data_IF_825419695964
#
_entry.id   IF_825419695964
#
_cell.length_a   1.000
_cell.length_b   1.000
_cell.length_c   1.000
_cell.angle_alpha   90.00
_cell.angle_beta   90.00
_cell.angle_gamma   90.00
#
_symmetry.space_group_name_H-M   'P 1'
#
loop_
_entity.id
_entity.type
_entity.pdbx_description
1 polymer ?
#
# COMPACT_ATOMS: atom_id res chain seq x y z
N UNK A 1 17.37 -12.06 -20.98
CA UNK A 1 16.01 -11.64 -21.56
C UNK A 1 14.94 -11.58 -19.95
N UNK A 2 14.61 -10.58 -20.01
CA UNK A 2 13.67 -10.42 -18.48
C UNK A 2 12.28 -11.70 -18.82
N UNK A 3 11.67 -12.33 -18.57
CA UNK A 3 10.43 -12.65 -18.79
C UNK A 3 9.37 -11.49 -17.95
N UNK A 4 8.92 -10.25 -18.40
CA UNK A 4 8.14 -9.66 -17.86
C UNK A 4 6.97 -10.36 -17.82
N UNK A 5 6.34 -10.54 -16.52
CA UNK A 5 5.30 -10.79 -16.08
C UNK A 5 3.77 -9.94 -17.03
N UNK A 6 3.43 -10.60 -18.06
CA UNK A 6 2.09 -9.95 -18.98
C UNK A 6 0.94 -9.75 -18.34
N UNK A 7 1.30 -10.13 -17.24
CA UNK A 7 -0.42 -9.34 -16.19
C UNK A 7 0.11 -8.83 -14.52
N UNK A 8 1.04 -7.81 -14.60
CA UNK A 8 0.94 -6.81 -13.72
C UNK A 8 -0.44 -6.30 -12.76
N UNK A 9 -1.36 -6.51 -13.24
CA UNK A 9 -2.40 -6.21 -13.14
C UNK A 9 -3.36 -6.97 -12.37
N UNK A 10 -2.44 -8.23 -12.16
CA UNK A 10 -2.62 -9.30 -10.62
C UNK A 10 -2.05 -9.16 -9.59
N UNK A 11 -0.90 -8.51 -9.42
CA UNK A 11 -0.18 -8.53 -8.61
C UNK A 11 -0.92 -7.33 -7.17
N UNK A 12 -1.08 -7.44 -6.25
CA UNK A 12 -1.84 -7.08 -5.09
C UNK A 12 -0.01 -6.01 -4.50
N UNK A 13 -0.47 -4.96 -4.47
CA UNK A 13 0.47 -3.78 -3.45
C UNK A 13 -0.20 -3.41 -2.69
N UNK A 14 -0.07 -3.73 -1.15
CA UNK A 14 -0.58 -3.26 0.10
C UNK A 14 -0.35 -2.03 0.38
N UNK A 15 -1.53 -1.28 0.03
CA UNK A 15 -1.35 0.78 0.77
C UNK A 15 -1.40 0.66 1.89
N UNK A 16 -2.76 0.05 2.62
CA UNK A 16 -3.27 0.31 3.84
C UNK A 16 -3.42 -1.52 3.98
N UNK A 17 -3.10 -1.83 5.80
CA UNK A 17 -3.09 -3.21 6.66
C UNK A 17 -3.21 -2.89 7.96
N UNK A 18 -4.85 -3.22 8.36
CA UNK A 18 -4.98 -2.85 9.36
C UNK A 18 -5.20 -3.96 10.56
N UNK A 19 -5.06 -4.62 11.30
CA UNK A 19 -5.49 -5.40 12.78
C UNK A 19 -6.79 -5.09 13.21
N UNK A 20 -7.68 -6.50 13.07
CA UNK A 20 -9.12 -6.41 13.82
C UNK A 20 -8.60 -7.28 15.13
N UNK A 21 -9.45 -6.57 15.84
CA UNK A 21 -9.30 -7.13 17.48
C UNK A 21 -9.79 -8.80 17.55
N UNK A 22 -10.19 -9.30 16.71
CA UNK A 22 -10.25 -10.87 16.22
C UNK A 22 -8.99 -11.51 16.00
N UNK A 23 -8.12 -10.96 15.76
CA UNK A 23 -6.76 -11.47 15.02
C UNK A 23 -6.89 -11.68 13.09
N UNK A 24 -7.67 -11.10 12.76
CA UNK A 24 -7.60 -10.80 11.31
C UNK A 24 -6.99 -9.88 10.58
N UNK A 25 -6.46 -9.66 9.72
CA UNK A 25 -5.95 -8.31 9.11
C UNK A 25 -6.98 -8.05 7.99
N UNK A 26 -7.46 -6.47 7.64
CA UNK A 26 -7.96 -6.49 7.08
C UNK A 26 -6.97 -5.26 6.11
N UNK A 27 -6.89 -5.49 4.62
CA UNK A 27 -5.80 -4.83 4.25
C UNK A 27 -6.69 -4.57 2.59
N UNK A 28 -5.82 -3.24 2.15
CA UNK A 28 -6.25 -2.52 1.00
C UNK A 28 -5.36 -2.79 -0.14
N UNK A 29 -5.77 -2.87 -0.70
CA UNK A 29 -4.89 -3.50 -2.51
C UNK A 29 -4.94 -2.60 -3.36
N UNK A 30 -3.78 -2.47 -4.32
CA UNK A 30 -4.45 -1.90 -5.63
C UNK A 30 -2.99 -2.65 -6.47
N UNK A 31 -3.12 -2.54 -7.69
CA UNK A 31 -2.27 -2.88 -8.74
C UNK A 31 -1.15 -2.44 -8.94
N UNK A 32 0.31 -3.42 -8.76
CA UNK A 32 1.56 -3.42 -9.46
C UNK A 32 1.53 -2.37 -10.55
N UNK A 33 0.89 -2.72 -12.08
CA UNK A 33 0.77 -1.87 -13.08
C UNK A 33 0.40 -0.17 -12.19
N UNK A 34 -0.48 0.01 -11.84
CA UNK A 34 -0.51 1.47 -11.26
C UNK A 34 0.15 2.21 -10.32
N UNK A 35 0.66 0.74 -9.41
CA UNK A 35 1.96 1.48 -9.14
C UNK A 35 3.05 1.98 -9.97
N UNK A 36 3.21 1.76 -11.38
CA UNK A 36 4.27 1.81 -12.03
C UNK A 36 3.77 2.98 -12.92
N UNK A 37 2.41 3.21 -13.11
CA UNK A 37 1.63 4.11 -13.92
C UNK A 37 1.25 5.53 -13.11
N UNK A 38 1.63 5.48 -11.76
CA UNK A 38 1.50 7.19 -10.94
C UNK A 38 2.17 7.99 -11.07
N UNK A 39 3.82 7.84 -11.84
CA UNK A 39 4.81 8.55 -11.90
C UNK A 39 4.03 9.05 -12.98
N UNK A 40 3.78 8.64 -14.52
CA UNK A 40 2.71 9.48 -15.37
C UNK A 40 1.65 10.13 -15.51
N UNK A 41 0.92 10.04 -13.92
CA UNK A 41 -0.36 10.64 -14.34
C UNK A 41 -0.86 11.79 -14.34
N UNK A 42 0.67 12.23 -13.25
CA UNK A 42 0.11 13.98 -13.57
C UNK A 42 0.22 14.50 -14.92
N UNK A 43 0.50 13.63 -15.68
CA UNK A 43 0.54 14.02 -17.07
C UNK A 43 -0.74 13.51 -18.31
N UNK A 44 -0.63 12.31 -17.70
CA UNK A 44 -1.35 11.01 -18.83
C UNK A 44 -2.85 11.27 -18.57
N UNK A 45 -3.48 11.53 -19.44
CA UNK A 45 -5.27 11.84 -20.16
C UNK A 45 -5.96 10.51 -19.46
N UNK A 46 -5.29 9.43 -19.06
CA UNK A 46 -6.03 8.14 -18.46
C UNK A 46 -6.73 8.15 -17.14
N UNK A 47 -8.29 7.48 -17.25
CA UNK A 47 -8.98 7.18 -16.25
C UNK A 47 -7.98 6.20 -15.44
N UNK A 48 -8.21 5.43 -14.16
CA UNK A 48 -7.94 4.56 -13.15
C UNK A 48 -8.37 3.52 -13.84
N UNK A 49 -8.39 2.21 -13.85
CA UNK A 49 -8.75 1.02 -14.73
C UNK A 49 -10.15 0.75 -13.74
N UNK A 50 -11.17 1.26 -13.77
CA UNK A 50 -12.32 0.53 -12.45
C UNK A 50 -12.25 -1.09 -12.91
N UNK A 51 -12.68 -2.10 -11.44
CA UNK A 51 -12.64 -3.18 -11.67
C UNK A 51 -11.35 -3.91 -12.29
N UNK A 52 -9.86 -3.58 -11.63
CA UNK A 52 -8.83 -4.44 -11.50
C UNK A 52 -8.59 -5.15 -10.55
N UNK A 53 -8.47 -6.42 -11.03
CA UNK A 53 -9.10 -7.68 -9.63
C UNK A 53 -7.71 -7.36 -8.15
N UNK A 54 -6.81 -7.12 -8.45
CA UNK A 54 -5.68 -6.42 -7.64
C UNK A 54 -6.58 -4.44 -6.32
N UNK A 55 -7.70 -4.03 -7.05
CA UNK A 55 -8.13 -3.25 -6.67
C UNK A 55 -9.10 -3.66 -5.77
N UNK A 56 -8.78 -3.59 -3.95
CA UNK A 56 -10.26 -4.58 -3.72
C UNK A 56 -9.41 -4.33 -2.33
N UNK A 57 -10.37 -4.42 -1.24
CA UNK A 57 -10.46 -4.63 0.49
C UNK A 57 -10.75 -5.82 0.57
N UNK A 58 -9.87 -6.66 1.51
CA UNK A 58 -9.95 -7.99 1.97
C UNK A 58 -9.54 -7.85 3.28
N UNK A 59 -10.05 -9.54 3.76
CA UNK A 59 -9.65 -9.61 5.20
C UNK A 59 -9.12 -11.02 5.17
N UNK A 60 -7.97 -11.17 5.90
CA UNK A 60 -7.16 -12.77 6.27
C UNK A 60 -7.24 -13.21 7.66
N UNK A 61 -7.51 -13.90 7.67
CA UNK A 61 -7.05 -14.90 9.42
C UNK A 61 -5.16 -14.75 9.62
N UNK A 62 -5.10 -15.18 10.28
CA UNK A 62 -3.60 -15.62 10.68
C UNK A 62 -2.63 -16.24 10.19
N UNK A 63 -3.68 -17.30 9.37
CA UNK A 63 -3.09 -18.77 8.79
C UNK A 63 -2.46 -17.59 7.19
N UNK A 64 -3.15 -16.64 7.03
CA UNK A 64 -3.23 -16.03 5.81
C UNK A 64 -4.37 -16.67 4.46
N UNK A 65 -5.25 -17.18 5.54
CA UNK A 65 -6.36 -17.57 4.28
C UNK A 65 -7.14 -16.12 3.98
N UNK A 66 -8.09 -15.81 2.78
CA UNK A 66 -8.87 -15.00 2.88
C UNK A 66 -9.86 -15.10 2.95
N UNK A 67 -10.88 -14.68 4.07
CA UNK A 67 -11.96 -14.71 4.65
C UNK A 67 -13.18 -14.33 3.98
N UNK A 68 -12.78 -13.11 3.84
CA UNK A 68 -13.65 -12.21 3.00
C UNK A 68 -12.59 -11.22 2.38
N UNK A 69 -13.61 -10.43 0.66
CA UNK A 69 -13.28 -9.31 0.02
C UNK A 69 -14.42 -8.79 -0.76
N UNK A 70 -14.45 -7.42 -1.10
CA UNK A 70 -14.26 -6.72 -1.42
C UNK A 70 -14.19 -6.08 -2.49
N UNK A 71 -14.58 -6.23 -4.18
CA UNK A 71 -13.96 -5.90 -5.23
C UNK A 71 -15.27 -4.80 -5.85
N UNK A 72 -14.23 -4.38 -7.05
CA UNK A 72 -15.20 -2.94 -7.87
C UNK A 72 -14.69 -1.98 -7.24
N UNK A 73 -13.45 -1.85 -6.31
CA UNK A 73 -13.18 -0.46 -6.33
C UNK A 73 -11.73 0.10 -7.14
N UNK A 74 -11.50 1.32 -7.00
CA UNK A 74 -10.33 2.01 -7.98
C UNK A 74 -9.69 2.51 -7.65
N UNK A 75 -8.24 1.82 -7.41
CA UNK A 75 -7.00 2.61 -6.82
C UNK A 75 -7.17 2.78 -5.35
N UNK A 76 -7.67 1.94 -4.71
CA UNK A 76 -7.71 2.05 -3.18
C UNK A 76 -6.91 2.65 -2.35
N UNK A 77 -6.42 3.23 -1.42
CA UNK A 77 -5.63 3.43 -0.35
C UNK A 77 -5.87 3.28 0.77
N UNK A 78 -6.89 3.05 1.63
CA UNK A 78 -7.33 3.37 2.79
C UNK A 78 -8.90 2.85 3.18
N UNK A 79 -8.29 1.61 4.22
CA UNK A 79 -9.42 1.22 5.12
C UNK A 79 -9.79 0.88 6.39
N UNK A 80 -10.93 1.41 7.24
CA UNK A 80 -11.19 1.08 8.50
C UNK A 80 -12.10 0.72 8.71
N UNK A 81 -12.14 -0.09 9.86
CA UNK A 81 -13.47 -0.39 10.54
C UNK A 81 -14.28 0.11 11.40
N UNK A 82 -15.21 1.06 10.93
CA UNK A 82 -16.24 1.73 11.95
C UNK A 82 -16.67 0.60 13.30
N UNK A 83 -17.34 1.75 14.67
CA UNK A 83 -17.79 0.77 15.59
C UNK A 83 -18.98 -0.18 15.08
N UNK A 84 -19.81 0.16 14.33
CA UNK A 84 -20.81 0.03 13.63
C UNK A 84 -20.30 -1.94 12.80
N UNK A 85 -19.57 -2.28 13.05
CA UNK A 85 -19.21 -2.92 11.86
C UNK A 85 -18.75 -3.17 10.60
N UNK A 86 -19.09 -1.67 10.10
CA UNK A 86 -18.79 -1.09 8.26
C UNK A 86 -17.55 -0.95 8.18
N UNK A 87 -16.98 -0.65 7.08
CA UNK A 87 -16.05 -0.27 7.01
C UNK A 87 -16.24 1.05 5.82
N UNK A 88 -15.09 2.25 6.16
CA UNK A 88 -15.18 2.89 5.72
C UNK A 88 -13.70 3.11 4.38
N UNK A 89 -13.71 3.39 4.01
CA UNK A 89 -12.71 3.95 2.45
C UNK A 89 -12.63 4.55 1.65
N UNK A 90 -11.29 4.86 1.90
CA UNK A 90 -10.99 6.20 0.42
C UNK A 90 -10.55 4.88 -1.33
N UNK A 91 -11.62 5.66 -1.79
CA UNK A 91 -11.02 4.88 -2.87
C UNK A 91 -11.44 5.45 -3.94
N UNK A 92 -9.98 5.94 -4.18
CA UNK A 92 -9.21 7.07 -4.80
C UNK A 92 -9.46 7.38 -6.07
N UNK A 93 -9.20 6.10 -7.31
CA UNK A 93 -9.85 6.22 -8.70
C UNK A 93 -10.97 6.85 -8.94
N UNK A 94 -12.11 6.48 -8.53
CA UNK A 94 -13.73 7.11 -8.00
C UNK A 94 -13.60 8.06 -7.42
N UNK A 95 -12.34 9.20 -7.07
CA UNK A 95 -12.38 9.54 -6.62
C UNK A 95 -13.59 10.46 -5.38
N UNK A 96 -13.92 9.28 -4.25
CA UNK A 96 -14.89 8.93 -3.40
C UNK A 96 -14.53 8.46 -1.95
N UNK A 97 -14.89 8.84 -0.84
CA UNK A 97 -14.88 8.16 0.57
C UNK A 97 -16.00 7.48 0.70
N UNK A 98 -16.46 5.67 0.70
CA UNK A 98 -17.81 5.13 0.72
C UNK A 98 -17.82 4.25 2.27
N UNK A 99 -18.58 4.21 3.09
CA UNK A 99 -19.06 3.31 3.75
C UNK A 99 -19.86 2.16 3.52
N UNK A 100 -19.01 0.95 3.74
CA UNK A 100 -19.37 -0.38 3.41
C UNK A 100 -20.03 -1.71 4.07
N UNK A 101 -21.39 -1.99 4.03
CA UNK A 101 -21.59 -2.93 4.95
C UNK A 101 -21.23 -3.89 4.80
N UNK A 102 -20.20 -4.31 5.88
CA UNK A 102 -18.81 -5.77 5.92
C UNK A 102 -20.31 -6.84 5.40
N UNK A 103 -20.96 -7.33 6.21
CA UNK A 103 -21.57 -8.39 5.19
C UNK A 103 -22.33 -8.52 3.91
N UNK A 104 -23.01 -7.51 3.39
CA UNK A 104 -23.67 -7.82 2.41
C UNK A 104 -22.77 -6.77 1.19
N UNK A 105 -21.55 -6.30 1.41
CA UNK A 105 -20.95 -5.65 0.30
C UNK A 105 -21.87 -4.27 -0.37
N UNK A 106 -23.08 -3.92 0.34
CA UNK A 106 -23.60 -2.77 -0.33
C UNK A 106 -23.01 -1.20 0.32
N UNK A 107 -22.79 0.06 -0.72
CA UNK A 107 -22.12 1.20 -0.24
C UNK A 107 -23.76 1.54 0.22
N UNK A 108 -23.55 2.44 1.33
CA UNK A 108 -24.54 2.49 2.19
C UNK A 108 -24.14 4.46 2.44
N UNK A 109 -23.32 4.73 2.49
CA UNK A 109 -22.76 6.19 2.30
C UNK A 109 -21.56 6.90 1.22
N UNK A 110 -21.82 7.46 0.73
CA UNK A 110 -20.60 7.93 -0.65
C UNK A 110 -20.50 9.80 -0.42
N UNK A 111 -19.48 10.13 -0.17
CA UNK A 111 -18.76 11.50 -0.63
C UNK A 111 -17.99 11.42 -1.20
N UNK A 112 -18.04 13.03 -2.16
CA UNK A 112 -17.51 12.63 -3.27
C UNK A 112 -17.44 14.29 -3.96
N UNK A 113 -15.77 14.98 -3.74
CA UNK A 113 -15.42 16.08 -3.40
C UNK A 113 -15.88 16.81 -5.15
N UNK A 114 -16.36 15.71 -6.09
CA UNK A 114 -17.10 16.74 -7.32
C UNK A 114 -18.27 17.41 -7.17
N UNK A 115 -19.43 16.51 -5.92
CA UNK A 115 -20.23 17.38 -5.90
C UNK A 115 -20.10 18.36 -4.70
N UNK A 116 -19.21 18.85 -4.37
CA UNK A 116 -19.28 19.81 -3.18
C UNK A 116 -18.76 21.19 -4.03
N UNK A 117 -19.71 22.19 -4.02
CA UNK A 117 -19.45 23.72 -4.00
C UNK A 117 -18.41 24.51 -3.11
N UNK A 118 -16.99 24.31 -3.54
CA UNK A 118 -15.60 24.34 -2.86
C UNK A 118 -15.74 25.79 -2.52
N UNK A 119 -16.50 27.17 -3.13
CA UNK A 119 -17.12 28.69 -3.25
C UNK A 119 -17.90 29.11 -1.97
N UNK A 120 -18.79 27.80 -1.66
CA UNK A 120 -19.65 27.99 -0.54
C UNK A 120 -18.89 27.36 0.93
N UNK A 121 -18.10 26.83 0.77
CA UNK A 121 -16.98 26.39 2.07
C UNK A 121 -16.00 27.19 2.31
N UNK A 122 -15.22 27.95 1.70
CA UNK A 122 -14.49 29.12 1.53
C UNK A 122 -14.97 29.96 0.54
N UNK A 123 -15.92 30.93 0.88
CA UNK A 123 -15.40 32.06 -0.42
C UNK A 123 -14.16 32.85 -1.61
N UNK A 124 -13.23 32.46 -0.72
CA UNK A 124 -12.07 32.72 -1.36
C UNK A 124 -11.48 31.57 -2.51
N UNK A 125 -11.87 30.25 -2.54
CA UNK A 125 -12.27 29.35 -3.17
C UNK A 125 -12.98 29.80 -4.36
N UNK A 126 -13.41 30.70 -5.11
CA UNK A 126 -14.00 31.02 -6.17
C UNK A 126 -14.04 30.17 -7.23
N UNK A 127 -15.31 30.68 -8.35
CA UNK A 127 -15.92 29.58 -9.19
C UNK A 127 -14.36 29.08 -10.04
N UNK A 128 -13.40 30.02 -10.10
CA UNK A 128 -12.31 29.51 -11.04
C UNK A 128 -11.27 29.03 -10.24
N UNK A 129 -11.29 28.53 -8.64
CA UNK A 129 -9.99 27.83 -8.22
C UNK A 129 -10.39 25.99 -8.57
N UNK A 130 -9.04 25.77 -8.24
CA UNK A 130 -8.77 24.16 -9.18
C UNK A 130 -9.95 22.95 -8.25
N UNK A 131 -10.40 23.47 -6.98
CA UNK A 131 -11.56 22.95 -6.30
C UNK A 131 -12.72 22.66 -7.20
N UNK A 132 -13.23 23.60 -8.22
CA UNK A 132 -13.94 23.61 -8.61
C UNK A 132 -14.02 23.23 -10.15
N UNK A 133 -12.71 23.45 -10.57
CA UNK A 133 -12.45 22.68 -11.95
C UNK A 133 -10.88 22.35 -12.11
N UNK A 134 -10.99 20.87 -11.78
CA UNK A 134 -9.80 19.92 -11.90
C UNK A 134 -9.74 19.74 -13.40
N UNK A 135 -8.16 19.76 -13.83
CA UNK A 135 -7.90 19.48 -15.09
C UNK A 135 -7.30 18.06 -15.73
N UNK A 136 -7.01 17.18 -14.80
CA UNK A 136 -6.49 16.10 -14.21
C UNK A 136 -7.64 14.89 -13.99
N UNK A 137 -7.17 13.46 -14.61
CA UNK A 137 -8.60 12.54 -14.43
C UNK A 137 -8.50 11.96 -13.01
N UNK A 138 -6.63 11.67 -12.67
CA UNK A 138 -6.38 11.76 -11.09
C UNK A 138 -6.40 13.22 -10.22
N UNK A 139 -7.54 13.73 -10.21
CA UNK A 139 -7.77 15.09 -9.82
C UNK A 139 -7.45 15.72 -8.54
N UNK A 140 -8.00 14.43 -7.52
CA UNK A 140 -8.51 14.26 -6.18
C UNK A 140 -6.78 13.90 -5.33
N UNK A 141 -6.77 12.65 -6.07
CA UNK A 141 -6.00 11.52 -5.65
C UNK A 141 -6.24 11.12 -4.25
N UNK A 142 -7.96 11.96 -3.55
CA UNK A 142 -7.45 11.86 -2.19
C UNK A 142 -7.47 10.23 -2.18
N UNK A 143 -6.45 10.13 -0.78
CA UNK A 143 -5.41 8.81 -0.22
C UNK A 143 -5.76 8.62 0.96
N UNK A 144 -6.52 9.25 1.76
CA UNK A 144 -6.68 8.88 3.08
C UNK A 144 -8.16 8.94 3.89
N UNK A 145 -8.59 8.32 4.52
CA UNK A 145 -9.62 8.69 5.62
C UNK A 145 -9.21 8.43 7.04
N UNK A 146 -9.87 9.01 8.20
CA UNK A 146 -9.61 9.05 9.37
C UNK A 146 -11.26 9.30 10.00
N UNK A 147 -11.18 8.19 10.85
CA UNK A 147 -12.98 8.30 11.52
C UNK A 147 -12.72 9.48 13.13
N UNK A 148 -13.60 9.74 13.32
CA UNK A 148 -13.45 10.28 14.61
C UNK A 148 -15.39 10.31 15.18
N UNK A 149 -15.54 9.41 16.35
CA UNK A 149 -16.71 9.58 17.26
C UNK A 149 -16.91 10.67 18.23
N UNK A 150 -17.62 11.46 18.08
CA UNK A 150 -17.96 12.61 18.97
C UNK A 150 -19.04 11.89 19.96
N UNK A 151 -19.36 12.56 20.84
CA UNK A 151 -20.41 12.46 21.69
C UNK A 151 -21.92 12.21 21.26
N UNK A 152 -22.24 12.37 19.97
CA UNK A 152 -23.87 12.83 19.34
C UNK A 152 -23.38 12.55 18.02
N UNK A 153 -22.06 12.92 17.77
CA UNK A 153 -22.26 12.53 15.69
C UNK A 153 -20.69 12.37 15.68
N UNK A 154 -20.46 11.78 14.43
CA UNK A 154 -19.23 11.14 13.70
C UNK A 154 -18.66 11.84 12.73
N UNK A 155 -17.38 12.47 12.67
CA UNK A 155 -16.90 12.89 11.27
C UNK A 155 -15.89 12.05 11.14
N UNK A 156 -15.42 12.33 9.54
CA UNK A 156 -14.32 11.86 9.05
C UNK A 156 -13.20 12.65 8.03
N UNK A 157 -12.17 12.66 8.83
CA UNK A 157 -10.96 13.15 8.15
C UNK A 157 -10.50 12.75 6.89
N UNK A 158 -10.43 13.21 5.56
CA UNK A 158 -10.46 13.18 4.63
C UNK A 158 -8.78 14.12 3.88
N UNK A 159 -8.36 13.40 3.57
CA UNK A 159 -7.07 14.01 2.61
C UNK A 159 -6.97 14.01 1.05
N UNK A 160 -7.39 15.13 0.57
CA UNK A 160 -7.42 14.96 -0.66
C UNK A 160 -6.04 15.65 -1.54
N UNK A 161 -5.04 14.73 -1.70
CA UNK A 161 -3.81 14.93 -1.44
C UNK A 161 -3.59 16.10 -2.81
N UNK A 162 -3.73 15.82 -4.33
CA UNK A 162 -3.78 17.22 -5.04
C UNK A 162 -4.70 18.39 -5.17
N UNK A 163 -5.47 18.33 -4.08
CA UNK A 163 -5.65 19.68 -3.51
C UNK A 163 -4.74 20.61 -2.92
N UNK A 164 -3.79 19.81 -2.20
CA UNK A 164 -3.07 20.22 -1.07
C UNK A 164 -3.82 20.27 0.12
N UNK A 165 -4.89 19.67 0.46
CA UNK A 165 -5.96 19.83 1.38
C UNK A 165 -6.37 18.78 2.24
N UNK A 166 -6.81 19.11 3.54
CA UNK A 166 -7.76 18.21 4.53
C UNK A 166 -8.86 18.49 4.67
N UNK A 167 -9.67 18.10 4.90
CA UNK A 167 -11.06 18.64 5.38
C UNK A 167 -11.94 17.44 6.70
N UNK A 168 -12.69 18.25 7.39
CA UNK A 168 -12.98 17.50 8.41
C UNK A 168 -15.20 17.40 7.75
N UNK A 169 -15.42 16.42 7.48
CA UNK A 169 -16.43 16.05 7.09
C UNK A 169 -17.63 16.07 8.54
N UNK A 170 -18.63 16.04 9.27
CA UNK A 170 -19.56 15.89 9.60
C UNK A 170 -20.22 14.94 9.39
N UNK A 171 -19.91 13.44 9.00
CA UNK A 171 -20.55 12.24 8.88
C UNK A 171 -21.83 11.53 9.10
N UNK A 172 -22.24 12.23 10.43
CA UNK A 172 -23.41 12.02 10.83
C UNK A 172 -24.78 12.82 10.31
N UNK A 173 -24.00 14.22 9.98
CA UNK A 173 -25.25 15.31 9.74
C UNK A 173 -25.77 14.64 7.98
N UNK A 174 -25.22 13.93 7.40
CA UNK A 174 -24.47 13.61 6.43
C UNK A 174 -25.29 12.53 5.28
N UNK A 175 -26.10 12.10 6.56
CA UNK A 175 -26.80 10.41 5.62
C UNK A 175 -27.57 10.79 4.80
N UNK A 176 -28.62 11.88 5.12
CA UNK A 176 -29.28 12.10 3.66
C UNK A 176 -29.08 12.97 2.81
N UNK A 177 -27.97 14.18 2.80
CA UNK A 177 -27.20 14.39 1.89
C UNK A 177 -25.72 14.67 1.58
N UNK A 178 -24.75 13.79 1.93
CA UNK A 178 -23.54 13.19 1.68
C UNK A 178 -22.67 14.46 1.42
N UNK A 179 -23.16 15.27 0.17
CA UNK A 179 -22.47 15.93 -0.48
C UNK A 179 -22.74 17.79 -0.19
N UNK A 180 -23.81 17.62 0.96
CA UNK A 180 -24.00 19.28 1.38
C UNK A 180 -22.49 19.80 1.53
N UNK A 181 -21.41 20.81 1.10
CA UNK A 181 -20.85 21.94 1.29
C UNK A 181 -21.16 22.03 2.77
N UNK A 182 -21.86 22.40 3.34
CA UNK A 182 -22.37 23.03 5.12
C UNK A 182 -21.85 21.70 5.71
N UNK A 183 -21.33 20.81 5.61
CA UNK A 183 -21.14 19.34 6.14
C UNK A 183 -19.56 19.60 6.52
N UNK A 184 -18.94 20.29 5.16
CA UNK A 184 -17.60 20.64 5.89
C UNK A 184 -17.28 21.19 6.98
N UNK A 185 -16.87 20.82 7.74
CA UNK A 185 -16.89 21.75 9.35
C UNK A 185 -15.46 22.47 9.59
N UNK A 186 -14.22 21.92 9.03
CA UNK A 186 -12.95 22.13 8.82
C UNK A 186 -12.28 21.96 8.14
N UNK A 187 -11.32 22.70 7.59
CA UNK A 187 -10.42 22.47 6.73
C UNK A 187 -8.86 22.87 7.15
N UNK A 188 -8.03 22.72 6.63
CA UNK A 188 -6.02 22.81 6.28
C UNK A 188 -5.58 22.52 4.95
N UNK A 189 -4.87 23.47 4.61
CA UNK A 189 -4.08 23.88 3.25
C UNK A 189 -5.19 24.45 1.95
N UNK A 190 -4.32 24.53 1.02
CA UNK A 190 -4.98 25.39 0.04
C UNK A 190 -3.73 24.97 -1.19
N UNK A 191 -4.71 25.27 -2.32
CA UNK A 191 -4.37 24.57 -3.85
C UNK A 191 -2.90 25.39 -3.93
N UNK A 192 -1.51 24.80 -4.71
CA UNK A 192 -0.45 25.51 -4.89
C UNK A 192 0.43 26.09 -3.44
N UNK A 193 -0.25 26.09 -2.53
CA UNK A 193 0.41 26.84 -1.44
C UNK A 193 1.01 26.12 -0.59
N UNK A 194 2.02 25.46 -1.35
CA UNK A 194 3.22 24.55 -1.01
C UNK A 194 4.38 24.86 0.36
N UNK A 195 3.75 26.15 0.91
CA UNK A 195 4.48 26.76 2.11
C UNK A 195 3.47 25.89 3.33
N UNK A 196 2.30 25.90 3.16
CA UNK A 196 1.10 25.33 4.46
C UNK A 196 1.14 23.74 4.44
N UNK A 197 0.68 23.24 3.40
CA UNK A 197 0.68 21.93 3.02
C UNK A 197 1.45 21.22 1.61
N UNK A 198 1.81 20.42 1.09
CA UNK A 198 1.79 19.79 -0.41
C UNK A 198 1.72 18.11 -0.10
N UNK A 199 1.10 17.57 -1.25
CA UNK A 199 1.14 16.47 -1.59
C UNK A 199 0.90 15.32 -0.23
N UNK A 200 0.32 15.73 0.74
CA UNK A 200 -0.19 15.16 2.16
C UNK A 200 -0.32 13.91 1.80
N UNK A 201 -0.54 13.00 3.29
CA UNK A 201 -0.94 11.78 3.59
C UNK A 201 -1.42 11.73 5.20
N UNK A 202 -2.01 10.64 5.34
CA UNK A 202 -2.44 10.16 6.57
C UNK A 202 -2.71 11.32 7.84
N UNK A 203 -3.56 12.24 7.65
CA UNK A 203 -4.22 13.41 8.79
C UNK A 203 -4.66 12.39 9.67
N UNK A 204 -4.40 12.44 10.92
CA UNK A 204 -4.76 11.69 12.03
C UNK A 204 -5.30 12.56 13.15
N UNK A 205 -6.37 12.40 13.67
CA UNK A 205 -6.73 12.96 14.95
C UNK A 205 -6.00 12.49 16.21
N UNK A 206 -5.20 13.26 16.85
CA UNK A 206 -4.88 13.15 18.23
C UNK A 206 -5.71 13.26 19.14
N UNK A 207 -5.74 12.27 20.35
CA UNK A 207 -6.17 12.43 21.95
C UNK A 207 -5.77 13.80 22.62
N UNK A 208 -5.15 14.76 21.71
CA UNK A 208 -4.46 16.63 22.10
C UNK A 208 -5.80 16.84 21.88
N UNK A 209 -6.53 16.22 20.73
CA UNK A 209 -7.46 16.95 19.77
C UNK A 209 -6.63 17.97 18.88
N UNK A 210 -5.79 17.85 18.91
CA UNK A 210 -4.76 18.42 17.27
C UNK A 210 -5.00 17.65 16.27
N UNK A 211 -4.23 17.48 15.25
CA UNK A 211 -4.16 16.93 14.17
C UNK A 211 -2.67 16.85 13.50
N UNK A 212 -2.26 15.86 13.38
CA UNK A 212 -1.21 15.21 12.54
C UNK A 212 -1.12 14.85 11.54
N UNK A 213 0.11 14.97 10.64
CA UNK A 213 0.06 15.51 9.08
C UNK A 213 1.33 14.93 8.50
N UNK A 214 1.50 13.96 7.78
CA UNK A 214 2.59 13.53 6.41
C UNK A 214 2.70 14.36 5.75
N UNK A 215 3.38 15.64 6.05
CA UNK A 215 2.99 16.42 4.29
C UNK A 215 4.45 16.08 3.70
N UNK A 216 4.05 15.06 2.59
CA UNK A 216 4.86 14.47 2.33
C UNK A 216 5.97 15.24 1.34
N UNK A 217 5.32 15.76 0.33
CA UNK A 217 6.00 16.74 -0.62
C UNK A 217 7.15 17.62 0.01
N UNK A 218 6.63 17.96 1.66
CA UNK A 218 7.80 18.56 2.12
C UNK A 218 9.17 18.38 3.15
N UNK A 219 8.37 16.70 2.83
CA UNK A 219 9.27 16.39 3.68
C UNK A 219 9.23 16.30 5.57
N UNK A 220 8.20 16.63 5.71
CA UNK A 220 7.96 16.57 6.86
C UNK A 220 6.54 16.07 7.21
N UNK A 221 7.04 15.57 8.89
CA UNK A 221 5.73 15.76 9.80
C UNK A 221 5.23 16.94 10.79
N UNK A 222 3.97 17.37 10.30
CA UNK A 222 3.63 18.47 11.29
C UNK A 222 2.47 18.63 12.26
N UNK A 223 1.82 18.79 13.13
CA UNK A 223 1.11 18.60 14.38
C UNK A 223 0.42 20.56 14.25
N UNK A 224 -0.85 20.15 13.60
CA UNK A 224 -1.55 21.52 14.14
C UNK A 224 -2.47 21.78 15.00
N UNK A 225 -2.82 22.47 15.50
CA UNK A 225 -3.74 22.96 16.24
C UNK A 225 -5.14 23.02 15.75
N UNK A 226 -5.71 22.11 16.38
CA UNK A 226 -6.88 22.46 15.42
C UNK A 226 -7.74 23.58 15.62
N UNK A 227 -7.75 24.17 16.57
CA UNK A 227 -8.84 25.82 17.00
C UNK A 227 -7.82 26.66 16.06
N UNK A 228 -6.54 26.85 16.09
CA UNK A 228 -6.26 28.06 15.77
C UNK A 228 -5.26 27.82 14.05
N UNK A 229 -5.60 26.07 13.71
CA UNK A 229 -4.77 26.00 12.83
C UNK A 229 -2.86 26.19 12.65
N UNK A 230 -2.74 26.40 13.49
CA UNK A 230 -1.11 27.02 13.98
C UNK A 230 -0.48 25.76 14.18
N UNK A 231 0.87 25.28 13.38
CA UNK A 231 1.92 24.39 13.50
C UNK A 231 2.37 24.22 14.81
N UNK A 232 2.33 23.50 16.00
CA UNK A 232 2.52 23.45 17.46
C UNK A 232 3.58 22.53 17.18
N UNK A 233 3.59 21.67 16.28
CA UNK A 233 5.04 20.80 16.47
C UNK A 233 5.02 20.40 15.12
N UNK A 234 6.78 20.06 14.92
CA UNK A 234 7.16 19.64 13.52
C UNK A 234 8.80 18.81 13.52
N UNK A 235 8.53 18.01 12.48
CA UNK A 235 9.56 17.51 12.45
C UNK A 235 9.91 17.53 10.82
N UNK A 236 11.08 18.09 10.56
CA UNK A 236 11.36 18.18 8.83
C UNK A 236 13.16 17.91 8.85
N UNK A 237 13.63 17.30 9.29
CA UNK A 237 15.18 17.01 9.55
C UNK A 237 15.39 15.19 9.04
N UNK A 238 16.10 15.24 8.06
CA UNK A 238 16.33 13.76 8.07
C UNK A 238 14.96 12.66 7.41
N UNK A 239 13.96 13.20 6.93
CA UNK A 239 12.92 12.44 6.29
C UNK A 239 12.75 12.61 4.77
N UNK A 240 12.42 11.89 4.27
CA UNK A 240 12.21 11.86 2.47
C UNK A 240 10.61 11.12 2.22
N UNK A 241 9.78 11.82 1.99
CA UNK A 241 8.53 11.52 1.00
C UNK A 241 7.63 10.98 2.55
N UNK A 242 7.36 10.99 3.99
CA UNK A 242 7.06 9.88 4.52
C UNK A 242 5.46 10.47 4.41
N UNK A 243 4.88 9.05 4.26
CA UNK A 243 3.51 8.70 4.15
C UNK A 243 2.36 8.57 5.21
N UNK A 244 2.79 8.47 6.81
CA UNK A 244 2.21 8.46 7.55
C UNK A 244 2.98 8.72 9.18
N UNK A 245 2.14 9.17 10.15
CA UNK A 245 2.82 9.24 11.35
C UNK A 245 1.63 9.22 12.48
N UNK A 246 2.12 8.37 12.99
CA UNK A 246 1.09 8.03 14.52
C UNK A 246 1.31 8.47 15.97
N UNK A 247 0.80 9.02 16.22
CA UNK A 247 1.09 9.20 18.18
C UNK A 247 1.06 8.31 19.06
N UNK A 248 2.03 7.81 19.17
CA UNK A 248 2.13 6.25 20.26
C UNK A 248 1.67 6.73 21.68
N UNK A 249 1.32 5.16 22.29
CA UNK A 249 0.94 5.65 24.04
C UNK A 249 2.10 5.83 24.75
N UNK A 250 3.09 6.19 24.51
CA UNK A 250 4.52 7.01 25.32
C UNK A 250 4.66 8.17 24.99
N UNK A 251 4.06 8.82 23.88
CA UNK A 251 3.96 10.29 23.24
C UNK A 251 5.09 10.40 22.15
N UNK A 252 5.88 9.24 21.62
CA UNK A 252 6.53 9.27 20.46
C UNK A 252 5.59 9.46 19.48
N UNK A 253 6.50 9.15 18.61
CA UNK A 253 5.98 8.96 16.92
C UNK A 253 6.31 8.31 16.17
N UNK A 254 5.69 7.28 15.65
CA UNK A 254 5.85 6.50 14.71
C UNK A 254 6.02 6.97 13.59
N UNK A 255 6.40 6.66 12.27
CA UNK A 255 6.70 7.33 11.25
C UNK A 255 7.10 6.65 10.19
N UNK A 256 6.21 6.68 9.14
CA UNK A 256 6.77 5.36 7.94
C UNK A 256 7.23 6.85 6.70
N UNK A 257 8.14 6.62 6.86
CA UNK A 257 9.08 7.59 5.96
C UNK A 257 10.00 6.75 4.40
N UNK A 258 8.93 6.96 3.79
CA UNK A 258 8.69 5.95 2.50
C UNK A 258 9.81 6.03 1.75
N UNK A 259 10.09 6.58 1.61
CA UNK A 259 11.55 7.06 0.25
C UNK A 259 13.11 6.63 0.99
N UNK A 260 12.91 6.69 2.32
CA UNK A 260 14.14 6.19 3.01
C UNK A 260 13.44 5.09 3.12
N UNK A 261 12.19 3.80 2.42
CA UNK A 261 12.14 2.42 3.00
C UNK A 261 12.26 2.37 4.55
N UNK A 262 12.22 2.91 5.34
CA UNK A 262 12.20 2.62 6.65
C UNK A 262 10.79 2.96 7.56
N UNK A 263 10.71 2.42 9.08
CA UNK A 263 9.95 3.20 9.50
C UNK A 263 10.75 3.38 11.02
N UNK A 264 10.25 4.44 11.52
CA UNK A 264 11.03 5.06 12.77
C UNK A 264 10.14 4.95 13.63
N UNK A 265 10.30 5.76 14.58
CA UNK A 265 10.09 5.55 16.14
C UNK A 265 10.82 6.81 16.63
N UNK A 266 10.25 8.37 16.60
CA UNK A 266 11.20 9.63 17.11
C UNK A 266 10.32 9.72 18.52
N UNK A 267 11.39 10.15 19.57
CA UNK A 267 11.32 10.60 21.03
C UNK A 267 10.33 12.02 20.53
N UNK A 268 8.77 12.45 20.40
CA UNK A 268 8.22 14.03 20.35
C UNK A 268 9.24 15.19 21.04
N UNK A 269 9.61 15.38 21.83
CA UNK A 269 10.54 16.31 22.68
C UNK A 269 11.85 16.36 22.02
N UNK A 270 13.11 15.53 21.92
CA UNK A 270 14.10 15.65 21.26
C UNK A 270 14.43 15.57 19.88
N UNK A 271 13.37 15.33 19.18
CA UNK A 271 13.55 14.56 18.18
C UNK A 271 14.01 13.89 17.45
N UNK A 272 15.09 12.53 18.34
CA UNK A 272 15.88 11.76 18.04
C UNK A 272 14.83 10.19 17.84
N UNK A 273 15.39 10.00 16.78
CA UNK A 273 15.62 8.19 16.54
C UNK A 273 15.32 7.34 17.49
N UNK A 274 14.27 6.76 18.00
CA UNK A 274 14.43 5.83 19.30
C UNK A 274 14.32 4.39 18.97
N UNK A 275 13.95 4.34 18.11
CA UNK A 275 13.67 3.38 17.05
C UNK A 275 13.79 2.97 15.77
N UNK A 276 13.91 2.18 15.12
CA UNK A 276 13.93 2.07 13.62
C UNK A 276 14.19 0.77 13.25
N UNK A 277 13.10 0.65 11.67
CA UNK A 277 13.19 -1.05 11.02
C UNK A 277 13.00 -0.78 9.57
N UNK A 278 14.17 -1.23 8.87
CA UNK A 278 14.44 -1.22 7.74
C UNK A 278 14.37 -2.06 6.32
N UNK A 279 14.19 -3.76 7.22
CA UNK A 279 14.58 -5.09 6.36
C UNK A 279 13.36 -5.16 5.63
N UNK A 280 13.24 -5.53 4.31
CA UNK A 280 12.32 -6.01 3.64
C UNK A 280 11.44 -4.74 3.27
N UNK A 281 12.15 -3.79 3.40
CA UNK A 281 10.88 -2.50 3.11
C UNK A 281 11.23 -1.91 1.57
N UNK A 282 10.02 -1.95 0.73
CA UNK A 282 10.33 -0.95 -0.10
C UNK A 282 9.60 0.48 -0.22
N UNK A 283 9.42 1.22 0.03
CA UNK A 283 8.54 2.46 -0.43
C UNK A 283 7.50 2.03 0.48
N UNK A 284 7.68 1.82 1.88
CA UNK A 284 5.96 1.73 3.05
C UNK A 284 5.54 2.61 2.66
N UNK A 285 4.36 2.44 3.06
CA UNK A 285 2.95 3.36 2.80
C UNK A 285 2.51 3.63 4.36
N UNK A 286 2.24 2.75 5.23
CA UNK A 286 1.59 2.61 6.32
C UNK A 286 2.81 1.73 7.32
N UNK A 287 2.17 2.57 8.36
CA UNK A 287 2.60 1.37 9.49
C UNK A 287 2.06 1.91 10.83
N UNK A 288 1.46 0.81 12.00
CA UNK A 288 0.50 0.65 12.91
C UNK A 288 1.16 -0.01 14.00
N UNK A 289 0.61 0.82 15.22
CA UNK A 289 1.01 0.50 16.30
C UNK A 289 -0.12 -0.71 16.84
N UNK A 290 -0.01 -1.81 17.19
CA UNK A 290 -0.72 -3.22 17.73
C UNK A 290 -0.57 -2.92 18.73
N UNK A 291 -1.76 -3.26 19.62
CA UNK A 291 -1.96 -3.75 21.15
C UNK A 291 -0.73 -4.88 21.60
N UNK A 292 -0.40 -5.90 21.03
CA UNK A 292 0.58 -6.68 21.63
C UNK A 292 1.86 -6.13 21.50
N UNK A 293 2.30 -4.84 21.22
CA UNK A 293 3.56 -3.88 20.88
C UNK A 293 4.11 -3.89 19.57
N UNK A 294 3.93 -4.99 18.89
CA UNK A 294 4.65 -5.36 17.69
C UNK A 294 3.92 -4.03 16.63
N UNK A 295 4.68 -4.04 15.46
CA UNK A 295 4.19 -2.49 14.84
C UNK A 295 3.83 -3.60 13.25
N UNK A 296 2.54 -3.37 12.99
CA UNK A 296 2.26 -3.80 11.52
C UNK A 296 3.04 -2.60 10.68
N UNK A 297 3.10 -3.44 8.71
CA UNK A 297 3.90 -2.37 8.04
C UNK A 297 3.12 -2.83 6.80
N UNK A 298 3.00 -1.78 6.14
CA UNK A 298 2.75 -2.26 4.76
C UNK A 298 3.96 -1.86 3.33
N UNK A 299 4.18 -2.99 3.08
CA UNK A 299 5.61 -2.41 2.33
C UNK A 299 5.14 -2.75 0.72
N UNK A 300 4.46 -1.83 0.36
CA UNK A 300 3.61 -1.46 -0.57
C UNK A 300 4.16 -1.67 -1.92
N UNK A 301 5.66 -0.73 -2.36
CA UNK A 301 6.12 -1.43 -3.41
C UNK A 301 6.99 -2.81 -3.33
N UNK A 302 6.81 -3.54 -2.22
CA UNK A 302 7.90 -4.87 -2.02
C UNK A 302 6.28 -5.90 -2.66
N UNK A 303 5.10 -5.48 -1.92
CA UNK A 303 3.94 -6.51 -2.46
C UNK A 303 4.03 -7.32 -0.82
N UNK A 304 3.99 -6.66 0.57
CA UNK A 304 4.29 -7.81 1.45
C UNK A 304 3.77 -6.70 2.69
N UNK A 305 3.17 -6.90 3.84
CA UNK A 305 2.81 -7.10 4.55
C UNK A 305 3.88 -7.49 5.90
N UNK A 306 4.55 -6.97 6.99
CA UNK A 306 4.96 -7.54 7.59
C UNK A 306 4.74 -7.08 9.47
N UNK A 307 4.96 -8.16 10.37
CA UNK A 307 4.23 -7.49 11.74
C UNK A 307 5.84 -7.95 12.12
N UNK A 308 6.23 -6.71 12.92
CA UNK A 308 7.52 -6.31 13.15
C UNK A 308 7.45 -6.54 14.99
N UNK A 309 8.30 -7.29 15.83
CA UNK A 309 8.32 -6.59 17.21
C UNK A 309 9.43 -5.93 17.41
N UNK A 310 9.68 -5.51 18.87
CA UNK A 310 10.01 -3.78 18.96
C UNK A 310 12.10 -4.42 19.19
N UNK A 311 11.99 -5.78 18.94
CA UNK A 311 14.05 -6.39 18.77
C UNK A 311 13.55 -6.44 17.10
N UNK A 312 13.21 -5.96 16.20
CA UNK A 312 13.11 -6.04 14.99
C UNK A 312 13.01 -7.30 13.78
N UNK A 313 12.58 -8.07 15.04
CA UNK A 313 11.96 -9.47 14.17
C UNK A 313 10.74 -9.54 13.39
N UNK A 314 10.84 -9.75 12.50
CA UNK A 314 9.01 -10.35 11.59
C UNK A 314 8.47 -11.30 12.53
N UNK A 315 8.06 -11.59 12.90
CA UNK A 315 6.49 -12.48 13.81
C UNK A 315 5.62 -12.91 12.57
N UNK A 316 5.48 -12.09 11.52
CA UNK A 316 4.16 -12.49 10.61
C UNK A 316 4.24 -12.20 9.50
N UNK A 317 4.42 -12.38 8.54
CA UNK A 317 4.40 -11.75 6.72
C UNK A 317 2.82 -12.06 6.13
N UNK A 318 2.57 -11.37 5.24
CA UNK A 318 1.76 -11.81 4.40
C UNK A 318 2.29 -11.36 2.64
N UNK A 319 1.44 -11.77 1.75
CA UNK A 319 2.04 -11.82 0.59
C UNK A 319 3.70 -11.98 -0.09
N UNK A 320 4.06 -11.52 -0.86
CA UNK A 320 5.56 -11.86 -1.70
C UNK A 320 5.61 -10.94 -1.68
N UNK A 321 7.21 -11.18 -1.78
CA UNK A 321 8.65 -10.06 -2.00
C UNK A 321 8.65 -10.06 -3.71
N UNK A 322 7.88 -8.72 -4.77
CA UNK A 322 8.10 -8.45 -5.96
C UNK A 322 9.37 -8.94 -6.07
N UNK A 323 10.41 -7.79 -5.70
CA UNK A 323 11.70 -7.97 -6.04
C UNK A 323 12.33 -9.35 -5.64
N UNK A 324 12.22 -10.05 -5.01
CA UNK A 324 13.17 -11.17 -4.71
C UNK A 324 12.63 -11.93 -5.39
N UNK A 325 10.53 -12.43 -5.38
CA UNK A 325 10.45 -13.22 -6.82
C UNK A 325 11.31 -13.45 -8.15
N UNK A 326 11.44 -11.60 -8.44
CA UNK A 326 11.93 -11.60 -9.55
C UNK A 326 13.52 -12.27 -9.35
N UNK A 327 14.08 -11.75 -8.72
CA UNK A 327 15.51 -12.38 -8.45
C UNK A 327 15.61 -14.22 -8.44
N UNK A 328 14.74 -14.54 -7.84
CA UNK A 328 14.42 -16.31 -7.81
C UNK A 328 13.91 -17.01 -9.08
N UNK A 329 13.22 -16.15 -9.80
CA UNK A 329 12.49 -16.94 -10.94
C UNK A 329 13.67 -16.83 -11.73
N UNK A 330 14.50 -15.59 -12.27
CA UNK A 330 15.49 -15.12 -12.60
C UNK A 330 17.17 -16.47 -12.71
N UNK A 331 17.53 -16.51 -11.15
CA UNK A 331 18.09 -17.52 -10.96
C UNK A 331 17.99 -18.40 -11.14
N UNK A 332 16.51 -19.32 -10.97
CA UNK A 332 16.08 -20.51 -11.11
C UNK A 332 15.96 -20.94 -13.09
N UNK A 333 15.75 -20.00 -13.86
CA UNK A 333 16.00 -20.06 -15.32
C UNK A 333 17.25 -20.06 -15.76
N UNK A 334 18.15 -19.05 -15.08
CA UNK A 334 19.40 -19.44 -15.15
C UNK A 334 20.52 -20.52 -15.01
N UNK A 335 20.11 -21.23 -13.40
CA UNK A 335 20.06 -22.52 -13.05
C UNK A 335 19.95 -23.65 -14.50
N UNK A 336 19.00 -23.42 -14.77
CA UNK A 336 18.25 -24.43 -15.75
C UNK A 336 18.77 -24.17 -17.26
N UNK A 337 19.19 -23.59 -17.98
CA UNK A 337 19.43 -22.92 -19.27
C UNK A 337 21.09 -23.43 -18.91
N UNK A 338 21.79 -23.08 -17.77
CA UNK A 338 23.13 -23.65 -17.29
C UNK A 338 23.15 -25.16 -17.28
N UNK A 339 22.45 -26.06 -17.17
CA UNK A 339 22.32 -27.26 -16.90
C UNK A 339 21.94 -28.07 -17.97
N UNK A 340 21.42 -27.57 -18.65
CA UNK A 340 20.66 -27.90 -20.50
C UNK A 340 22.03 -28.00 -21.00
N UNK A 341 22.96 -26.63 -21.15
CA UNK A 341 23.83 -26.78 -21.87
C UNK A 341 25.24 -27.56 -21.33
N UNK A 342 25.23 -27.63 -19.86
CA UNK A 342 26.21 -28.26 -19.38
C UNK A 342 25.81 -30.26 -19.94
N UNK A 343 24.35 -30.22 -19.76
CA UNK A 343 24.16 -31.69 -20.40
C UNK A 343 24.86 -31.86 -21.86
N UNK A 344 24.16 -30.57 -22.90
CA UNK A 344 24.26 -31.19 -24.02
C UNK A 344 25.84 -30.65 -24.52
N UNK A 345 27.03 -30.19 -24.02
CA UNK A 345 28.64 -30.14 -23.80
C UNK A 345 28.65 -31.71 -23.75
N UNK A 346 28.64 -32.33 -22.45
CA UNK A 346 28.69 -33.84 -21.96
C UNK A 346 28.25 -34.74 -22.72
N UNK A 347 26.99 -34.66 -23.38
CA UNK A 347 26.62 -35.76 -24.21
C UNK A 347 27.48 -35.39 -25.75
N UNK A 348 27.96 -34.37 -26.31
CA UNK A 348 29.40 -34.18 -27.29
C UNK A 348 30.32 -34.50 -27.01
N UNK A 349 31.11 -34.45 -25.59
CA UNK A 349 32.31 -35.15 -25.14
C UNK A 349 32.05 -36.44 -25.29
N UNK A 350 30.90 -37.12 -24.80
CA UNK A 350 30.82 -38.35 -24.37
C UNK A 350 30.76 -39.35 -25.85
N UNK A 351 30.40 -38.60 -26.80
CA UNK A 351 30.17 -39.27 -28.41
C UNK A 351 31.47 -39.08 -29.13
N UNK A 352 32.56 -38.68 -28.40
CA UNK A 352 33.56 -38.16 -28.91
C UNK A 352 34.84 -38.97 -28.61
N UNK A 353 34.66 -39.42 -27.68
CA UNK A 353 35.90 -40.57 -26.89
C UNK A 353 35.60 -41.96 -26.40
N UNK A 354 36.40 -42.98 -26.82
CA UNK A 354 36.53 -44.01 -26.15
C UNK A 354 37.39 -43.71 -24.77
N UNK A 355 36.22 -44.24 -23.54
CA UNK A 355 36.89 -43.62 -22.29
C UNK A 355 37.95 -43.77 -21.61
N UNK A 356 38.25 -42.92 -20.99
CA UNK A 356 39.57 -43.26 -19.99
C UNK A 356 39.53 -43.19 -18.34
N UNK A 357 40.00 -43.60 -17.21
CA UNK A 357 39.55 -43.14 -16.50
C UNK A 357 39.05 -41.91 -15.50
N UNK A 358 40.12 -40.98 -16.11
CA UNK A 358 39.90 -39.72 -16.18
C UNK A 358 38.80 -39.03 -16.33
N UNK A 359 38.47 -39.45 -17.64
CA UNK A 359 37.07 -38.92 -18.59
C UNK A 359 35.49 -39.47 -17.03
N UNK A 360 35.77 -40.65 -17.05
CA UNK A 360 34.54 -41.01 -15.77
C UNK A 360 34.18 -40.28 -14.23
N UNK A 361 35.55 -39.97 -13.86
CA UNK A 361 35.62 -39.14 -12.91
C UNK A 361 35.24 -37.62 -12.93
N UNK A 362 35.32 -36.57 -14.06
CA UNK A 362 34.61 -35.63 -14.73
C UNK A 362 33.07 -35.51 -14.99
N UNK A 363 32.85 -37.16 -15.38
CA UNK A 363 31.77 -37.80 -15.82
C UNK A 363 30.97 -37.14 -14.88
N UNK A 364 31.01 -38.35 -13.52
CA UNK A 364 30.42 -38.08 -11.79
C UNK A 364 30.49 -36.36 -11.43
N UNK A 365 31.34 -35.74 -11.53
CA UNK A 365 31.54 -34.30 -11.16
C UNK A 365 30.34 -33.56 -11.89
N UNK A 366 30.30 -33.47 -13.14
CA UNK A 366 29.36 -32.72 -13.97
C UNK A 366 27.96 -33.07 -13.73
N UNK A 367 28.04 -34.57 -13.72
CA UNK A 367 26.45 -34.68 -13.27
C UNK A 367 25.75 -34.68 -11.92
N UNK A 368 26.68 -35.13 -10.96
CA UNK A 368 26.42 -33.83 -9.84
C UNK A 368 25.90 -32.74 -9.63
N UNK A 369 27.08 -32.41 -10.25
CA UNK A 369 26.31 -30.44 -10.84
C UNK A 369 25.71 -30.19 -11.03
N UNK A 370 25.03 -30.48 -12.40
CA UNK A 370 23.87 -30.94 -12.69
C UNK A 370 22.89 -31.12 -11.72
N UNK A 371 22.77 -32.19 -10.97
CA UNK A 371 21.67 -32.78 -10.24
C UNK A 371 21.88 -31.51 -8.53
N UNK A 372 22.40 -31.19 -8.62
CA UNK A 372 22.79 -30.38 -7.55
C UNK A 372 22.01 -28.96 -7.85
N UNK A 373 22.40 -28.75 -9.24
CA UNK A 373 21.91 -27.01 -9.17
C UNK A 373 20.12 -27.55 -9.60
N UNK A 374 19.90 -28.63 -10.47
CA UNK A 374 18.40 -29.04 -10.37
C UNK A 374 17.96 -29.32 -8.87
N UNK A 375 18.11 -29.66 -7.86
CA UNK A 375 17.97 -29.74 -6.79
C UNK A 375 17.87 -28.61 -6.03
N UNK A 376 18.48 -27.66 -6.22
CA UNK A 376 18.39 -26.23 -5.78
C UNK A 376 17.65 -25.76 -6.18
N UNK A 377 17.08 -25.98 -7.74
CA UNK A 377 16.03 -24.95 -8.23
C UNK A 377 14.57 -25.61 -8.17
N UNK A 378 14.61 -26.72 -7.95
CA UNK A 378 13.29 -27.62 -7.14
C UNK A 378 13.12 -27.12 -5.69
N UNK A 379 13.95 -27.01 -5.03
CA UNK A 379 13.66 -26.74 -3.61
C UNK A 379 13.37 -25.41 -3.70
N UNK A 380 14.02 -24.22 -4.35
CA UNK A 380 13.90 -22.88 -4.48
C UNK A 380 12.12 -23.00 -5.00
N UNK A 381 11.80 -23.72 -5.68
CA UNK A 381 10.53 -23.94 -6.41
C UNK A 381 9.36 -24.53 -5.40
N UNK A 382 9.74 -25.42 -4.14
CA UNK A 382 9.31 -25.59 -3.02
C UNK A 382 8.81 -24.63 -2.64
N UNK A 383 9.75 -23.90 -1.84
CA UNK A 383 10.01 -23.09 -0.75
C UNK A 383 8.56 -21.99 -1.40
N UNK A 384 8.89 -21.82 -2.96
CA UNK A 384 8.14 -20.69 -3.21
C UNK A 384 6.89 -21.22 -4.38
N UNK A 385 6.33 -22.53 -3.40
CA UNK A 385 4.91 -22.91 -4.16
C UNK A 385 4.17 -21.71 -4.19
N UNK A 386 3.81 -20.82 -3.17
CA UNK A 386 2.90 -19.93 -3.93
C UNK A 386 3.24 -19.16 -5.00
N UNK A 387 4.61 -18.87 -5.73
CA UNK A 387 4.64 -18.26 -7.05
C UNK A 387 4.21 -19.21 -8.10
N UNK A 388 4.76 -20.87 -7.97
CA UNK A 388 3.96 -21.58 -8.80
C UNK A 388 2.69 -21.59 -8.68
N UNK A 389 1.70 -21.16 -7.65
CA UNK A 389 0.15 -21.45 -7.85
C UNK A 389 -0.15 -20.06 -8.36
N UNK A 390 0.94 -18.98 -8.14
CA UNK A 390 0.33 -18.16 -8.72
C UNK A 390 0.55 -17.86 -10.33
N UNK A 391 1.20 -18.77 -10.65
CA UNK A 391 1.79 -18.83 -12.37
C UNK A 391 0.98 -19.72 -12.55
N UNK A 392 0.57 -21.16 -11.90
CA UNK A 392 -0.53 -22.20 -12.16
C UNK A 392 -1.79 -21.51 -12.50
N UNK A 393 -2.08 -20.48 -11.76
CA UNK A 393 -3.06 -20.04 -11.91
C UNK A 393 -3.10 -18.90 -13.08
N UNK A 394 -2.32 -18.24 -13.08
CA UNK A 394 -1.83 -17.18 -14.44
C UNK A 394 -2.05 -18.08 -15.47
N UNK A 395 -1.05 -19.66 -15.65
CA UNK A 395 -1.30 -20.33 -16.66
C UNK A 395 -2.59 -20.67 -17.38
N UNK A 396 -3.47 -21.33 -15.95
CA UNK A 396 -5.13 -21.72 -16.16
C UNK A 396 -6.38 -20.61 -16.46
N UNK A 397 -5.79 -18.98 -16.04
CA UNK A 397 -6.71 -18.42 -16.97
C UNK A 397 -6.14 -17.64 -17.92
N UNK A 398 -4.86 -17.86 -18.10
CA UNK A 398 -4.38 -17.36 -19.77
C UNK A 398 -5.12 -18.51 -21.11
N UNK A 399 -5.25 -20.00 -20.42
CA UNK A 399 -5.41 -20.82 -21.64
C UNK A 399 -7.06 -21.14 -21.68
N UNK A 400 -7.94 -19.81 -20.88
CA UNK A 400 -9.55 -19.69 -22.03
C UNK A 400 -10.43 -20.52 -20.73
N UNK A 401 -10.92 -19.64 -19.63
CA UNK A 401 -11.99 -20.06 -19.23
C UNK A 401 -13.53 -19.65 -20.02
N UNK A 402 -13.05 -20.19 -21.44
CA UNK A 402 -14.64 -20.42 -21.97
C UNK A 402 -14.72 -21.73 -22.14
N UNK A 403 -15.54 -22.28 -21.23
CA UNK A 403 -16.48 -23.19 -21.21
C UNK A 403 -16.37 -23.52 -19.82
N UNK A 404 -17.01 -23.63 -18.93
CA UNK A 404 -18.65 -24.44 -18.62
C UNK A 404 -19.49 -23.92 -17.52
#
# INVERSE_FOLDING_TARGET
MFFVFNNLELIDVPHDADRKSNGNTLIVSASFSEMLNHLNRIDDLNPVEPNNPAHKVYEVDPEGNVIWELRGLAYPHEVLELPNGHLLIADTGYNRVIEVNYPNKSIIWSWEPAQINWTKVNPEWGPDHYYNNPLTYDWSHLNDVDFKQYSTWNSCLISIRNFDLIIEVNYTADFNDPNNSDNIIWWYGDYENHTLLFRQHNPDYLDSGNIIISDSGNDRIIEINYTTKEVVWKLDQGLNWPRDADELYNGNILITDSSNSRIIEVNKDSKQIVWSFAQDLIIPYEADLLDNGNILISSAYNGIILEVNRNGIIVWKYGFSIVKSLIYLNSIISIAISSIVLYYRYEKIKHYKRASKKIKKLDYFVLITFCSFLIIGILMLIFYSQILAAVARFAYLSLGAESF
#
